data_IF_036420564873
#
_entry.id   IF_036420564873
#
_cell.length_a   1.000
_cell.length_b   1.000
_cell.length_c   1.000
_cell.angle_alpha   90.00
_cell.angle_beta   90.00
_cell.angle_gamma   90.00
#
_symmetry.space_group_name_H-M   'P 1'
#
loop_
_entity.id
_entity.type
_entity.pdbx_description
1 polymer ?
#
# COMPACT_ATOMS: atom_id res chain seq x y z
N UNK A 1 -26.29 -2.86 18.16
CA UNK A 1 -25.72 -2.55 16.60
C UNK A 1 -24.68 -1.89 16.63
N UNK A 2 -23.69 -3.59 16.39
CA UNK A 2 -22.44 -2.96 16.26
C UNK A 2 -22.07 -2.46 14.70
N UNK A 3 -21.85 -1.28 14.66
CA UNK A 3 -20.78 -0.78 13.82
C UNK A 3 -20.23 -1.42 12.97
N UNK A 4 -20.10 -2.37 12.20
CA UNK A 4 -19.18 -3.40 11.66
C UNK A 4 -17.75 -2.30 11.20
N UNK A 5 -16.96 -2.65 11.65
CA UNK A 5 -15.36 -1.81 12.03
C UNK A 5 -15.11 -2.58 10.24
N UNK A 6 -15.33 -1.02 9.32
CA UNK A 6 -14.70 -1.75 7.50
C UNK A 6 -13.28 -1.54 7.86
N UNK A 7 -12.78 -3.08 7.86
CA UNK A 7 -11.57 -3.58 8.00
C UNK A 7 -10.97 -3.07 6.00
N UNK A 8 -10.65 -1.73 5.97
CA UNK A 8 -10.22 -1.71 4.83
C UNK A 8 -8.98 -2.26 4.82
N UNK A 9 -9.65 -3.41 3.42
CA UNK A 9 -8.01 -4.36 3.09
C UNK A 9 -7.39 -3.65 1.86
N UNK A 10 -6.20 -3.26 2.75
CA UNK A 10 -5.07 -2.02 1.74
C UNK A 10 -4.41 -3.16 1.12
N UNK A 11 -4.51 -4.47 0.91
CA UNK A 11 -3.67 -5.24 -0.27
C UNK A 11 -5.07 -5.35 -1.07
N UNK A 12 -5.78 -5.10 -0.82
CA UNK A 12 -7.17 -4.76 -2.27
C UNK A 12 -7.33 -3.98 -2.94
N UNK A 13 -7.14 -2.66 -2.12
CA UNK A 13 -7.20 -1.12 -3.20
C UNK A 13 -6.24 -1.03 -3.54
N UNK A 14 -4.51 -1.72 -2.73
CA UNK A 14 -3.55 -1.04 -3.47
C UNK A 14 -3.34 -1.98 -5.00
N UNK A 15 -4.01 -3.27 -5.25
CA UNK A 15 -3.64 -3.97 -6.31
C UNK A 15 -4.88 -3.47 -6.86
N UNK A 16 -5.91 -2.87 -7.00
CA UNK A 16 -7.09 -2.15 -7.95
C UNK A 16 -5.94 -0.68 -8.19
N UNK A 17 -5.25 0.11 -7.44
CA UNK A 17 -5.32 1.35 -7.86
C UNK A 17 -3.84 1.26 -8.53
N UNK A 18 -2.68 0.48 -8.00
CA UNK A 18 -1.82 0.54 -8.97
C UNK A 18 -1.62 -0.37 -9.90
N UNK A 19 -3.07 -1.37 -10.70
CA UNK A 19 -3.15 -1.92 -11.47
C UNK A 19 -4.09 -1.08 -12.64
N UNK A 20 -4.52 0.28 -12.37
CA UNK A 20 -5.41 1.02 -13.08
C UNK A 20 -3.97 1.95 -13.56
N UNK A 21 -2.41 2.48 -12.74
CA UNK A 21 -1.32 3.37 -12.61
C UNK A 21 -0.70 2.68 -13.53
N UNK A 22 -0.26 0.87 -13.49
CA UNK A 22 0.61 0.29 -14.72
C UNK A 22 0.00 0.01 -15.58
N UNK A 23 -1.81 0.11 -16.29
CA UNK A 23 -2.67 -0.49 -17.28
C UNK A 23 -2.26 -1.24 -17.05
N UNK A 24 -2.35 -3.09 -16.29
CA UNK A 24 -2.06 -4.28 -16.39
C UNK A 24 -2.77 -5.20 -14.82
N UNK A 25 -3.12 -6.06 -14.70
CA UNK A 25 -2.96 -6.88 -13.67
C UNK A 25 -2.04 -7.06 -12.48
N UNK A 26 -2.30 -6.39 -11.15
CA UNK A 26 -1.60 -6.46 -10.05
C UNK A 26 -2.14 -6.99 -8.41
N UNK A 27 -1.35 -8.22 -8.24
CA UNK A 27 -2.08 -8.52 -7.06
C UNK A 27 -1.21 -8.38 -6.03
N UNK A 28 -1.54 -7.66 -4.71
CA UNK A 28 -0.28 -7.41 -3.94
C UNK A 28 -0.66 -8.64 -2.61
N UNK A 29 -0.07 -9.16 -2.57
CA UNK A 29 0.20 -10.93 -1.80
C UNK A 29 0.42 -10.89 -0.18
N UNK A 30 1.22 -9.58 0.25
CA UNK A 30 1.40 -9.07 1.10
C UNK A 30 2.04 -7.62 1.32
N UNK A 31 2.39 -7.14 2.61
CA UNK A 31 2.62 -6.03 2.91
C UNK A 31 2.93 -6.18 4.44
N UNK A 32 4.06 -4.79 4.67
CA UNK A 32 4.57 -4.83 5.98
C UNK A 32 4.77 -3.17 6.60
N UNK A 33 5.26 -3.00 7.42
CA UNK A 33 5.38 -2.02 8.05
C UNK A 33 6.65 -1.37 9.15
N UNK A 34 7.41 -0.85 8.76
CA UNK A 34 8.75 -0.19 9.66
C UNK A 34 7.75 1.37 10.14
N UNK A 35 7.37 1.21 11.99
CA UNK A 35 7.20 2.22 12.02
C UNK A 35 7.85 3.33 12.80
N UNK A 36 9.13 2.66 13.18
CA UNK A 36 10.53 3.81 13.26
C UNK A 36 10.60 4.77 11.80
N UNK A 37 10.99 3.94 10.53
CA UNK A 37 10.88 4.45 9.24
C UNK A 37 10.12 5.36 8.44
N UNK A 38 8.79 4.98 9.14
CA UNK A 38 7.37 5.23 8.35
C UNK A 38 7.47 4.42 7.09
N UNK A 39 7.96 3.27 6.92
CA UNK A 39 7.97 2.38 5.64
C UNK A 39 7.37 1.24 5.07
N UNK A 40 6.60 1.34 3.87
CA UNK A 40 5.62 0.43 3.92
C UNK A 40 6.71 -0.09 2.36
N UNK A 41 6.04 -1.32 2.80
CA UNK A 41 6.64 -2.21 1.56
C UNK A 41 5.59 -3.34 0.94
N UNK A 42 5.39 -3.32 0.21
CA UNK A 42 4.24 -4.43 -0.70
C UNK A 42 5.08 -5.75 -1.06
N UNK A 43 4.87 -6.82 -1.11
CA UNK A 43 5.12 -7.64 -2.21
C UNK A 43 3.66 -8.06 -3.22
N UNK A 44 4.33 -8.08 -4.46
CA UNK A 44 3.14 -7.64 -5.31
C UNK A 44 3.59 -8.67 -6.55
N UNK A 45 2.72 -9.30 -7.25
CA UNK A 45 2.60 -10.52 -8.57
C UNK A 45 2.13 -9.15 -9.76
N UNK A 46 2.86 -8.98 -10.61
CA UNK A 46 2.94 -7.98 -11.75
C UNK A 46 2.21 -8.71 -13.12
N UNK A 47 1.38 -8.47 -13.82
CA UNK A 47 0.90 -9.11 -15.25
C UNK A 47 2.28 -8.91 -15.89
N UNK A 48 2.93 -9.96 -16.56
CA UNK A 48 4.43 -10.02 -17.91
C UNK A 48 5.40 -9.54 -16.98
N UNK A 49 5.59 -8.88 -15.42
CA UNK A 49 6.69 -9.24 -14.72
C UNK A 49 7.15 -10.31 -14.32
N UNK A 50 6.22 -10.70 -13.02
CA UNK A 50 6.17 -11.34 -12.46
C UNK A 50 6.18 -10.64 -10.80
N UNK A 51 6.72 -11.34 -9.69
CA UNK A 51 7.09 -11.29 -8.13
C UNK A 51 8.06 -9.80 -8.46
N UNK A 52 7.45 -8.89 -7.70
CA UNK A 52 8.11 -7.72 -7.46
C UNK A 52 8.07 -6.85 -6.01
N UNK A 53 8.85 -6.49 -5.41
CA UNK A 53 8.73 -6.04 -4.16
C UNK A 53 9.04 -4.04 -4.39
N UNK A 54 7.76 -3.44 -3.45
CA UNK A 54 8.02 -1.88 -3.44
C UNK A 54 7.95 -1.52 -2.47
N UNK A 55 8.72 -0.45 -1.75
CA UNK A 55 8.91 0.48 -0.68
C UNK A 55 8.60 1.64 -0.81
N UNK A 56 7.73 2.61 0.03
CA UNK A 56 7.80 4.08 -0.07
C UNK A 56 7.25 4.44 1.48
N UNK A 57 8.13 5.45 2.00
CA UNK A 57 8.21 6.48 2.90
C UNK A 57 7.42 7.04 3.36
N UNK A 58 5.88 6.63 4.36
CA UNK A 58 4.89 7.34 4.12
C UNK A 58 5.10 8.14 5.70
N UNK A 59 5.95 9.06 5.38
CA UNK A 59 6.46 9.97 6.97
C UNK A 59 5.70 10.33 7.81
N UNK A 60 4.22 10.74 7.25
CA UNK A 60 2.99 11.22 8.13
C UNK A 60 2.91 10.10 9.01
N UNK A 61 2.79 8.90 8.95
CA UNK A 61 2.45 7.46 9.52
C UNK A 61 3.71 7.25 10.61
N UNK A 62 4.50 7.84 10.60
CA UNK A 62 6.04 7.24 11.64
C UNK A 62 5.56 7.47 12.55
N UNK A 63 6.00 6.37 13.45
CA UNK A 63 5.32 6.78 15.29
C UNK A 63 4.60 5.69 15.41
N UNK A 64 3.32 5.43 14.54
CA UNK A 64 2.37 4.41 14.95
C UNK A 64 2.68 3.13 15.08
N UNK A 65 2.86 2.56 16.14
CA UNK A 65 2.77 0.87 16.31
C UNK A 65 2.22 0.21 16.28
N UNK A 66 0.92 1.12 16.49
CA UNK A 66 -0.40 0.55 16.78
C UNK A 66 -1.54 0.14 14.86
N UNK A 67 -1.10 -1.13 14.72
CA UNK A 67 -1.18 -1.73 13.30
C UNK A 67 -2.68 -1.36 12.61
N UNK A 68 -3.76 -1.43 13.46
CA UNK A 68 -4.98 -0.44 13.00
C UNK A 68 -4.92 0.92 12.65
N UNK A 69 -4.38 1.54 13.77
CA UNK A 69 -4.19 3.03 13.80
C UNK A 69 -3.55 3.41 12.07
N UNK A 70 -2.07 2.45 12.01
CA UNK A 70 -1.04 2.96 10.88
C UNK A 70 -1.78 2.21 9.47
N UNK A 71 -2.31 0.85 9.38
CA UNK A 71 -3.22 0.93 8.35
C UNK A 71 -4.41 2.20 7.79
N UNK A 72 -4.88 2.77 8.54
CA UNK A 72 -5.87 3.95 8.28
C UNK A 72 -5.27 4.99 8.20
N UNK A 73 -3.97 5.31 8.15
CA UNK A 73 -2.89 6.52 8.06
C UNK A 73 -2.52 5.87 6.69
N UNK A 74 -2.01 5.20 6.84
CA UNK A 74 -1.44 4.56 5.14
C UNK A 74 -2.30 4.64 3.92
N UNK A 75 -3.68 4.22 4.51
CA UNK A 75 -4.64 4.23 3.53
C UNK A 75 -5.19 5.58 3.20
N UNK A 76 -5.27 6.28 3.75
CA UNK A 76 -6.04 7.88 3.69
C UNK A 76 -4.57 8.74 3.14
N UNK A 77 -3.38 8.40 3.69
CA UNK A 77 -2.31 9.55 2.68
C UNK A 77 -2.31 8.85 1.63
N UNK A 78 -1.78 7.27 1.03
CA UNK A 78 -1.58 6.96 -0.37
C UNK A 78 -3.02 7.77 -1.06
N UNK A 79 -4.11 7.25 -0.55
CA UNK A 79 -5.57 8.14 -1.31
C UNK A 79 -5.26 9.04 -1.46
N UNK A 80 -4.72 10.28 -0.40
CA UNK A 80 -4.57 11.69 -0.52
C UNK A 80 -3.09 12.15 -1.58
N UNK A 81 -2.52 11.13 -2.25
CA UNK A 81 -1.01 11.73 -2.47
C UNK A 81 -0.84 10.71 -3.58
N UNK A 82 -0.69 11.22 -4.92
CA UNK A 82 -0.81 10.44 -5.67
C UNK A 82 1.08 10.32 -6.02
N UNK A 83 1.59 10.77 -5.27
CA UNK A 83 3.15 10.89 -5.51
C UNK A 83 3.58 9.36 -4.71
N UNK A 84 2.57 8.99 -3.89
CA UNK A 84 3.51 7.53 -3.52
C UNK A 84 2.82 6.24 -4.40
N UNK A 85 1.78 6.61 -4.52
CA UNK A 85 1.26 5.86 -5.93
C UNK A 85 2.17 5.74 -7.34
N UNK A 86 2.48 6.70 -7.43
CA UNK A 86 3.76 6.52 -8.51
C UNK A 86 5.12 6.16 -8.35
N UNK A 87 5.62 6.38 -7.37
CA UNK A 87 6.76 5.78 -6.69
C UNK A 87 6.78 4.52 -6.28
N UNK A 88 5.51 4.10 -6.29
CA UNK A 88 5.18 2.81 -6.05
C UNK A 88 5.09 1.39 -7.38
N UNK A 89 4.59 2.09 -8.48
CA UNK A 89 4.29 2.00 -9.82
C UNK A 89 5.72 1.82 -10.49
N UNK A 90 6.52 2.79 -10.42
CA UNK A 90 7.82 3.27 -10.77
C UNK A 90 8.44 1.86 -10.40
N UNK A 91 8.35 1.36 -8.70
CA UNK A 91 9.80 0.62 -8.68
C UNK A 91 9.18 -0.81 -8.70
N UNK A 92 7.47 -1.13 -9.71
CA UNK A 92 7.06 -2.61 -9.36
C UNK A 92 7.04 -2.66 -11.20
N UNK A 93 6.90 -1.35 -11.79
CA UNK A 93 7.10 -1.71 -13.65
C UNK A 93 8.43 -2.31 -14.11
#
# INVERSE_FOLDING_TARGET
MEVGLVVVDLAFELSYILGDRLGRSVEVKSYSFDPEKGLLCIETEVEGVGLRQACVEVKACKGLSNEAKWVRCVSKTLMQSEKYLDELARQLA
#
